data_IF_708948578273
#
_entry.id   IF_708948578273
#
_cell.length_a   1.000
_cell.length_b   1.000
_cell.length_c   1.000
_cell.angle_alpha   90.00
_cell.angle_beta   90.00
_cell.angle_gamma   90.00
#
_symmetry.space_group_name_H-M   'P 1'
#
loop_
_entity.id
_entity.type
_entity.pdbx_description
1 polymer ?
#
# COMPACT_ATOMS: atom_id res chain seq x y z
N UNK A 1 78.60 11.14 -34.59
CA UNK A 1 77.85 9.62 -34.78
C UNK A 1 77.60 9.19 -33.08
N UNK A 2 76.54 9.48 -32.33
CA UNK A 2 76.29 8.43 -31.36
C UNK A 2 74.90 8.80 -30.34
N UNK A 3 73.80 8.60 -30.81
CA UNK A 3 72.30 8.53 -30.41
C UNK A 3 72.66 7.80 -28.58
N UNK A 4 72.02 8.35 -27.91
CA UNK A 4 72.50 7.82 -26.32
C UNK A 4 70.34 8.00 -25.98
N UNK A 5 70.02 6.58 -26.19
CA UNK A 5 68.97 6.44 -26.02
C UNK A 5 68.09 6.62 -24.29
N UNK A 6 68.13 7.47 -24.08
CA UNK A 6 67.85 7.12 -22.22
C UNK A 6 66.22 6.66 -21.98
N UNK A 7 66.05 5.41 -21.57
CA UNK A 7 65.11 4.91 -21.72
C UNK A 7 64.49 4.90 -20.14
N UNK A 8 63.21 5.73 -20.05
CA UNK A 8 63.30 6.26 -18.46
C UNK A 8 61.78 5.13 -18.34
N UNK A 9 61.88 4.48 -17.58
CA UNK A 9 60.98 3.35 -16.80
C UNK A 9 60.31 4.51 -16.32
N UNK A 10 58.60 4.42 -16.42
CA UNK A 10 57.45 4.70 -15.40
C UNK A 10 57.28 3.97 -14.62
N UNK A 11 57.27 3.85 -13.35
CA UNK A 11 56.80 2.83 -12.40
C UNK A 11 55.86 3.53 -11.66
N UNK A 12 54.52 3.22 -12.56
CA UNK A 12 52.85 3.66 -12.09
C UNK A 12 52.63 2.37 -10.60
N UNK A 13 52.74 3.05 -9.90
CA UNK A 13 52.08 2.52 -8.68
C UNK A 13 50.62 2.58 -8.38
N UNK A 14 49.88 1.44 -9.04
CA UNK A 14 48.53 1.36 -8.90
C UNK A 14 48.09 0.89 -7.27
N UNK A 15 47.59 2.38 -7.09
CA UNK A 15 46.70 2.44 -5.29
C UNK A 15 45.43 1.60 -5.80
N UNK A 16 45.11 0.11 -5.42
CA UNK A 16 44.02 -0.37 -5.61
C UNK A 16 43.20 0.30 -4.61
N UNK A 17 42.24 1.11 -4.45
CA UNK A 17 41.08 1.83 -3.58
C UNK A 17 40.03 0.45 -3.57
N UNK A 18 40.20 -0.44 -2.67
CA UNK A 18 39.07 -1.54 -2.84
C UNK A 18 37.44 -0.49 -2.06
N UNK A 19 36.68 0.15 -2.81
CA UNK A 19 35.55 0.63 -2.85
C UNK A 19 34.42 -0.84 -1.78
N UNK A 20 34.68 -0.16 -0.49
CA UNK A 20 33.49 -1.72 0.25
C UNK A 20 31.96 -1.04 -0.53
N UNK A 21 31.59 -1.96 -0.75
CA UNK A 21 30.40 -2.20 -1.45
C UNK A 21 29.65 -1.45 -0.81
N UNK A 22 28.93 -0.41 -1.52
CA UNK A 22 27.55 -0.01 -0.51
C UNK A 22 26.57 -0.94 -0.48
N UNK A 23 25.90 -1.19 0.67
CA UNK A 23 24.43 -1.86 0.66
C UNK A 23 23.72 -0.84 -0.09
N UNK A 24 23.21 -0.66 -1.05
CA UNK A 24 21.68 -0.46 -1.27
C UNK A 24 20.48 -1.03 -0.40
N UNK A 25 20.53 -0.52 0.53
CA UNK A 25 18.61 -0.78 0.83
C UNK A 25 18.22 -0.72 -0.18
N UNK A 26 16.71 -1.37 -0.95
CA UNK A 26 15.88 -0.84 -1.47
C UNK A 26 14.93 0.05 -0.50
N UNK A 27 15.10 1.35 -1.26
CA UNK A 27 13.90 2.55 -0.96
C UNK A 27 12.73 1.74 -0.36
N UNK A 28 12.28 1.73 0.40
CA UNK A 28 10.76 1.24 1.56
C UNK A 28 9.63 2.28 0.63
N UNK A 29 9.02 1.84 0.76
CA UNK A 29 7.40 2.82 0.64
C UNK A 29 6.97 2.89 2.14
N UNK A 30 6.01 3.87 2.66
CA UNK A 30 5.31 3.54 3.60
C UNK A 30 3.69 3.93 3.12
N UNK A 31 2.80 2.34 4.19
CA UNK A 31 1.61 2.84 3.49
C UNK A 31 0.75 2.58 4.28
N UNK A 32 -0.64 2.83 4.68
CA UNK A 32 -1.13 2.39 6.14
C UNK A 32 -2.51 1.94 5.56
N UNK A 33 -3.37 1.29 6.47
CA UNK A 33 -4.73 0.98 6.37
C UNK A 33 -5.37 2.02 7.04
N UNK A 34 -6.58 2.79 6.19
CA UNK A 34 -7.38 3.65 6.66
C UNK A 34 -8.69 3.37 6.40
N UNK A 35 -9.47 3.30 7.86
CA UNK A 35 -10.56 3.33 8.18
C UNK A 35 -11.22 4.07 8.52
N UNK A 36 -12.62 4.37 7.95
CA UNK A 36 -13.30 5.77 8.16
C UNK A 36 -13.69 6.39 7.19
N UNK A 37 -14.07 7.82 6.96
CA UNK A 37 -14.19 9.25 6.21
C UNK A 37 -13.08 9.78 6.01
N UNK A 38 -12.29 9.61 5.08
CA UNK A 38 -11.07 10.02 4.53
C UNK A 38 -11.61 11.94 4.39
N UNK A 39 -10.78 12.78 5.55
CA UNK A 39 -11.05 14.19 5.18
C UNK A 39 -9.50 14.95 4.97
N UNK A 40 -9.50 15.91 4.02
CA UNK A 40 -8.25 16.78 3.48
C UNK A 40 -7.36 16.75 4.96
N UNK A 41 -7.87 17.10 6.07
CA UNK A 41 -6.73 17.20 7.02
C UNK A 41 -6.07 15.95 7.16
N UNK A 42 -7.26 14.73 6.94
CA UNK A 42 -6.14 12.90 7.50
C UNK A 42 -5.29 13.20 6.76
N UNK A 43 -6.23 13.60 5.37
CA UNK A 43 -4.73 12.66 3.58
C UNK A 43 -3.68 14.19 4.03
N UNK A 44 -4.06 15.16 4.46
CA UNK A 44 -2.65 15.78 4.37
C UNK A 44 -1.70 15.73 5.56
N UNK A 45 -2.63 15.07 6.88
CA UNK A 45 -1.54 14.64 7.76
C UNK A 45 -0.17 13.23 7.52
N UNK A 46 -0.96 12.50 6.96
CA UNK A 46 -0.93 11.10 6.17
C UNK A 46 0.40 11.53 5.48
N UNK A 47 0.75 12.27 3.98
CA UNK A 47 1.12 12.91 3.57
C UNK A 47 2.62 13.69 3.83
N UNK A 48 2.29 14.56 5.09
CA UNK A 48 3.13 15.68 6.27
C UNK A 48 4.18 14.23 6.75
N UNK A 49 3.26 13.12 6.98
CA UNK A 49 4.30 12.11 7.93
C UNK A 49 4.82 10.74 6.66
N UNK A 50 4.88 11.37 5.24
CA UNK A 50 5.93 10.68 4.81
C UNK A 50 5.24 8.88 3.89
N UNK A 51 3.60 9.00 4.36
CA UNK A 51 2.81 8.16 3.54
C UNK A 51 2.78 7.97 2.01
N UNK A 52 3.39 7.06 1.12
CA UNK A 52 2.77 7.29 -0.25
C UNK A 52 1.28 6.59 -0.59
N UNK A 53 1.19 5.47 0.32
CA UNK A 53 -0.21 4.94 -0.33
C UNK A 53 -1.37 4.40 0.86
N UNK A 54 -2.51 4.37 0.62
CA UNK A 54 -3.56 4.17 1.73
C UNK A 54 -4.38 2.86 1.09
N UNK A 55 -4.01 2.08 1.82
CA UNK A 55 -5.29 0.98 1.81
C UNK A 55 -6.86 1.13 1.93
N UNK A 56 -7.79 1.37 1.24
CA UNK A 56 -8.74 1.17 1.90
C UNK A 56 -10.02 -0.04 1.83
N UNK A 57 -9.80 -0.40 2.81
CA UNK A 57 -10.97 -1.25 2.96
C UNK A 57 -12.31 -1.06 2.40
N UNK A 58 -12.89 -1.48 1.51
CA UNK A 58 -13.61 -1.45 0.04
C UNK A 58 -15.28 -2.52 0.52
N UNK A 59 -15.08 -3.59 1.16
CA UNK A 59 -16.12 -4.35 1.35
C UNK A 59 -16.32 -4.70 3.10
N UNK A 60 -17.71 -3.70 3.72
CA UNK A 60 -18.12 -3.48 5.06
C UNK A 60 -19.07 -4.95 4.58
N UNK A 61 -18.25 -5.51 5.84
CA UNK A 61 -18.79 -7.22 6.23
C UNK A 61 -20.02 -6.88 7.27
N UNK A 62 -19.91 -5.41 8.28
CA UNK A 62 -20.86 -5.32 9.59
C UNK A 62 -21.98 -4.86 9.35
N UNK A 63 -22.79 -4.85 8.16
CA UNK A 63 -24.31 -4.86 7.68
C UNK A 63 -24.78 -5.09 6.17
N UNK A 64 -25.55 -5.49 6.03
CA UNK A 64 -26.41 -5.57 5.11
C UNK A 64 -25.82 -7.07 4.75
N UNK A 65 -24.97 -8.24 5.63
CA UNK A 65 -24.81 -9.31 5.11
C UNK A 65 -23.21 -9.03 4.11
N UNK A 66 -22.78 -7.78 4.13
CA UNK A 66 -21.50 -7.58 3.59
C UNK A 66 -22.11 -6.77 2.51
N UNK A 67 -21.75 -5.81 1.98
CA UNK A 67 -21.56 -4.61 0.92
C UNK A 67 -20.61 -3.52 0.27
N UNK A 68 -20.32 -3.26 -0.19
CA UNK A 68 -19.89 -1.95 -0.67
C UNK A 68 -19.62 -0.83 0.37
N UNK A 69 -18.29 -0.40 1.19
CA UNK A 69 -18.25 0.47 2.12
C UNK A 69 -18.61 1.63 1.42
N UNK A 70 -19.45 2.32 1.98
CA UNK A 70 -20.13 3.50 1.56
C UNK A 70 -19.02 4.77 1.18
N UNK A 71 -18.42 4.67 2.05
CA UNK A 71 -17.04 5.73 1.70
C UNK A 71 -15.80 5.27 0.85
N UNK A 72 -15.67 4.34 0.81
CA UNK A 72 -14.97 3.96 -0.43
C UNK A 72 -14.25 4.64 -1.76
N UNK A 73 -15.59 5.15 -2.26
CA UNK A 73 -15.14 5.62 -3.77
C UNK A 73 -14.90 7.34 -3.25
N UNK A 74 -15.85 7.70 -2.97
CA UNK A 74 -15.11 9.36 -2.10
C UNK A 74 -13.83 9.79 -1.53
N UNK A 75 -13.44 8.64 -1.00
CA UNK A 75 -11.81 8.04 0.11
C UNK A 75 -11.41 7.95 -1.19
N UNK A 76 -11.20 6.95 -2.09
CA UNK A 76 -10.14 6.89 -3.23
C UNK A 76 -9.97 8.30 -4.50
N UNK A 77 -11.11 9.02 -4.59
CA UNK A 77 -11.04 10.11 -5.63
C UNK A 77 -10.31 10.90 -4.42
N UNK A 78 -10.70 11.32 -3.48
CA UNK A 78 -10.00 12.47 -2.36
C UNK A 78 -8.27 12.19 -1.98
N UNK A 79 -7.85 10.43 -2.04
CA UNK A 79 -6.52 10.54 -1.94
C UNK A 79 -5.94 10.43 -2.92
N UNK A 80 -6.22 9.83 -4.44
CA UNK A 80 -5.71 10.54 -5.37
C UNK A 80 -5.80 12.23 -5.61
N UNK A 81 -6.84 12.94 -5.41
CA UNK A 81 -6.60 14.38 -5.68
C UNK A 81 -5.87 14.58 -4.67
N UNK A 82 -5.25 14.28 -3.44
CA UNK A 82 -4.20 14.78 -2.58
C UNK A 82 -2.98 14.20 -2.92
N UNK A 83 -2.47 13.37 -3.96
CA UNK A 83 -1.58 12.91 -4.53
C UNK A 83 -0.79 11.51 -3.50
N UNK A 84 -1.90 10.83 -3.07
CA UNK A 84 -1.43 9.81 -2.25
C UNK A 84 -1.86 8.38 -2.81
N UNK A 85 -1.61 7.19 -3.41
CA UNK A 85 -1.66 6.06 -4.17
C UNK A 85 -2.74 5.33 -3.21
N UNK A 86 -3.68 4.86 -4.38
CA UNK A 86 -4.55 3.85 -3.60
C UNK A 86 -4.82 2.25 -3.60
N UNK A 87 -4.95 1.99 -2.92
CA UNK A 87 -4.68 0.67 -3.26
C UNK A 87 -5.89 0.24 -2.19
N UNK A 88 -6.77 -0.83 -2.71
CA UNK A 88 -7.83 -1.18 -2.48
C UNK A 88 -7.87 -2.73 -1.70
N UNK A 89 -8.49 -2.73 -0.68
CA UNK A 89 -8.65 -4.30 -0.16
C UNK A 89 -10.28 -4.39 0.57
N UNK A 90 -10.51 -5.93 0.57
CA UNK A 90 -11.76 -6.19 1.17
C UNK A 90 -11.08 -7.90 1.98
N UNK A 91 -12.14 -7.74 3.25
CA UNK A 91 -11.73 -8.96 4.37
C UNK A 91 -13.69 -9.67 3.82
N UNK A 92 -13.57 -10.61 2.98
CA UNK A 92 -14.72 -11.11 2.50
C UNK A 92 -15.41 -11.96 3.88
N UNK A 93 -16.75 -11.65 3.98
CA UNK A 93 -17.71 -12.47 5.25
C UNK A 93 -17.04 -14.08 4.57
N UNK A 94 -16.76 -14.71 5.32
CA UNK A 94 -16.14 -16.27 4.93
C UNK A 94 -16.53 -16.83 5.75
N UNK A 95 -16.55 -16.52 7.71
CA UNK A 95 -16.58 -17.35 8.93
C UNK A 95 -18.00 -17.61 9.04
N UNK A 96 -17.64 -19.18 8.95
CA UNK A 96 -19.21 -20.04 9.30
C UNK A 96 -20.40 -19.10 10.47
N UNK A 97 -19.65 -18.69 11.25
CA UNK A 97 -20.26 -17.90 12.70
C UNK A 97 -20.82 -17.02 12.31
N UNK A 98 -20.53 -16.41 11.26
CA UNK A 98 -21.11 -15.03 10.95
C UNK A 98 -22.09 -15.57 9.69
N UNK A 99 -22.39 -16.53 9.43
CA UNK A 99 -23.98 -16.65 8.63
C UNK A 99 -23.69 -16.11 7.47
N UNK A 100 -22.86 -16.18 6.30
CA UNK A 100 -22.66 -15.69 4.91
C UNK A 100 -24.28 -16.43 4.33
N UNK A 101 -24.83 -15.39 3.65
CA UNK A 101 -25.74 -15.67 2.66
C UNK A 101 -25.43 -15.06 1.11
N UNK A 102 -23.98 -14.61 1.12
CA UNK A 102 -23.11 -14.62 -0.44
C UNK A 102 -22.12 -15.08 -0.02
N UNK A 103 -21.84 -16.03 -1.31
CA UNK A 103 -20.56 -16.09 -1.41
C UNK A 103 -19.49 -15.48 -1.36
N UNK A 104 -18.30 -15.65 -1.28
CA UNK A 104 -17.33 -14.60 -1.85
C UNK A 104 -17.01 -14.13 -3.41
N UNK A 105 -17.37 -15.08 -4.50
CA UNK A 105 -17.28 -14.38 -5.56
C UNK A 105 -18.69 -12.94 -5.70
N UNK A 106 -19.88 -13.51 -5.36
CA UNK A 106 -20.51 -12.43 -5.26
C UNK A 106 -20.20 -11.10 -4.05
N UNK A 107 -19.44 -11.23 -3.43
CA UNK A 107 -18.96 -10.57 -2.33
C UNK A 107 -17.66 -9.66 -3.21
N UNK A 108 -16.75 -10.12 -4.07
CA UNK A 108 -16.11 -9.66 -4.80
C UNK A 108 -16.56 -8.87 -6.19
N UNK A 109 -17.53 -9.14 -6.61
CA UNK A 109 -18.58 -8.90 -8.11
C UNK A 109 -19.00 -7.50 -7.45
N UNK A 110 -19.48 -7.87 -6.55
CA UNK A 110 -20.49 -6.59 -5.57
C UNK A 110 -19.39 -5.18 -5.66
N UNK A 111 -18.13 -5.23 -5.12
CA UNK A 111 -16.97 -4.46 -4.47
C UNK A 111 -16.64 -4.11 -6.06
N UNK A 112 -16.30 -5.04 -7.01
CA UNK A 112 -15.49 -4.72 -8.47
C UNK A 112 -16.32 -3.61 -9.12
N UNK A 113 -17.97 -4.14 -8.79
CA UNK A 113 -18.54 -3.50 -9.83
C UNK A 113 -18.75 -2.00 -9.57
N UNK A 114 -19.20 -1.76 -8.17
CA UNK A 114 -19.08 -0.79 -7.67
C UNK A 114 -18.51 0.73 -7.12
N UNK A 115 -17.00 0.12 -7.08
CA UNK A 115 -15.63 0.45 -7.63
C UNK A 115 -15.29 0.89 -9.10
N UNK A 116 -15.70 0.18 -9.87
CA UNK A 116 -16.03 1.00 -10.91
C UNK A 116 -16.99 1.70 -12.02
N UNK A 117 -18.20 1.75 -11.08
CA UNK A 117 -19.15 2.21 -11.46
C UNK A 117 -18.94 3.78 -10.75
N UNK A 118 -18.38 3.83 -9.62
CA UNK A 118 -17.93 4.84 -9.16
C UNK A 118 -16.62 5.84 -9.90
N UNK A 119 -15.97 5.33 -10.93
CA UNK A 119 -15.11 5.41 -11.58
C UNK A 119 -13.27 5.55 -10.68
N UNK A 120 -13.19 4.32 -10.01
CA UNK A 120 -12.28 4.36 -9.01
C UNK A 120 -11.41 3.30 -10.05
N UNK A 121 -10.03 4.10 -10.63
CA UNK A 121 -9.19 3.02 -11.36
C UNK A 121 -8.86 1.49 -10.48
N UNK A 122 -9.00 0.81 -10.99
CA UNK A 122 -8.41 -0.36 -9.63
C UNK A 122 -7.70 -1.31 -10.76
N UNK A 123 -5.90 -1.17 -10.38
CA UNK A 123 -5.19 -2.56 -10.64
C UNK A 123 -4.76 -3.36 -9.68
N UNK A 124 -5.14 -3.87 -9.19
CA UNK A 124 -5.31 -5.12 -7.73
C UNK A 124 -6.51 -4.60 -6.58
N UNK A 125 -6.66 -5.84 -6.12
CA UNK A 125 -7.76 -5.83 -5.15
C UNK A 125 -6.98 -6.88 -4.22
N UNK A 126 -6.36 -6.44 -2.96
CA UNK A 126 -6.11 -7.27 -2.00
C UNK A 126 -6.99 -7.82 -1.43
N UNK A 127 -6.58 -9.14 -0.80
CA UNK A 127 -7.68 -10.15 -0.09
C UNK A 127 -7.35 -10.18 1.07
N UNK A 128 -7.62 -9.77 2.51
CA UNK A 128 -7.44 -10.27 3.74
C UNK A 128 -8.08 -11.03 4.13
N UNK A 129 -7.78 -12.37 4.20
CA UNK A 129 -8.21 -13.79 4.92
C UNK A 129 -7.69 -13.71 6.39
N UNK A 130 -8.65 -14.03 7.06
CA UNK A 130 -8.84 -14.34 8.35
C UNK A 130 -9.23 -16.41 8.49
N UNK A 131 -8.72 -16.87 9.42
CA UNK A 131 -8.91 -17.97 9.77
C UNK A 131 -9.43 -18.36 11.28
N UNK A 132 -9.60 -17.24 12.13
CA UNK A 132 -10.21 -17.37 13.30
C UNK A 132 -10.60 -16.12 13.47
N UNK A 133 -11.84 -16.28 14.71
CA UNK A 133 -12.36 -14.72 15.05
C UNK A 133 -11.42 -13.96 15.95
N UNK A 134 -10.25 -14.19 16.74
CA UNK A 134 -9.44 -13.54 17.33
C UNK A 134 -8.42 -12.93 16.62
N UNK A 135 -8.25 -13.21 15.37
CA UNK A 135 -7.46 -12.11 14.44
C UNK A 135 -8.54 -10.47 13.82
N UNK A 136 -9.97 -10.96 13.81
CA UNK A 136 -10.71 -10.11 13.82
C UNK A 136 -10.74 -9.00 14.50
N UNK A 137 -11.02 -9.41 16.06
CA UNK A 137 -10.86 -8.35 16.97
C UNK A 137 -9.71 -7.80 17.18
N UNK A 138 -8.39 -8.33 17.08
CA UNK A 138 -7.17 -7.85 17.05
C UNK A 138 -6.65 -7.05 16.00
N UNK A 139 -7.26 -6.65 15.11
CA UNK A 139 -6.95 -5.46 13.73
C UNK A 139 -8.30 -4.66 14.08
N UNK A 140 -9.06 -4.53 14.26
CA UNK A 140 -9.99 -3.38 14.37
C UNK A 140 -9.40 -2.83 15.71
N UNK A 141 -8.16 -2.38 16.55
CA UNK A 141 -7.95 -1.73 17.36
C UNK A 141 -6.46 -0.76 17.17
N UNK A 142 -5.80 -1.45 15.35
CA UNK A 142 -4.57 -1.21 15.38
C UNK A 142 -4.87 -0.36 13.92
N UNK A 143 -5.13 0.85 13.88
CA UNK A 143 -4.81 1.96 12.62
C UNK A 143 -4.24 3.20 13.28
N UNK A 144 -3.37 3.10 12.49
CA UNK A 144 -2.33 4.63 12.47
C UNK A 144 -3.29 5.52 12.44
N UNK A 145 -3.85 6.67 13.71
CA UNK A 145 -4.54 7.95 13.47
C UNK A 145 -3.44 9.12 13.18
N UNK A 146 -3.90 9.40 11.90
CA UNK A 146 -4.00 11.21 11.66
C UNK A 146 -5.62 11.58 12.39
N UNK A 147 -5.64 11.44 13.81
CA UNK A 147 -7.27 12.18 14.29
C UNK A 147 -6.78 13.80 14.44
N UNK A 148 -8.25 14.29 14.23
CA UNK A 148 -8.57 15.38 14.40
C UNK A 148 -8.40 15.59 16.17
#
# INVERSE_FOLDING_TARGET
>A
MALFAVLGTLAATGIIIEAKPAVILPEFALAVDFNGLATEESLQCLKDSEYKTIFLEAYDIHHDNGRLHEHVVGNAHRADEAGLDVEIFMTPLTLPMMRPEKRGDKQFEELYDGLTKGGVYIQTIWIKVWDDLSQYYALHNSSAECSN
#
